data_IF_224591807174
#
_entry.id   IF_224591807174
#
_cell.length_a   1.000
_cell.length_b   1.000
_cell.length_c   1.000
_cell.angle_alpha   90.00
_cell.angle_beta   90.00
_cell.angle_gamma   90.00
#
_symmetry.space_group_name_H-M   'P 1'
#
loop_
_entity.id
_entity.type
_entity.pdbx_description
1 polymer ?
#
# COMPACT_ATOMS: atom_id res chain seq x y z
N UNK A 1 9.56 -16.33 -10.48
CA UNK A 1 8.73 -15.36 -10.04
C UNK A 1 8.09 -16.33 -8.81
N UNK A 2 8.25 -15.68 -7.27
CA UNK A 2 7.40 -15.66 -6.11
C UNK A 2 6.33 -15.14 -6.23
N UNK A 3 5.11 -16.58 -5.65
CA UNK A 3 4.08 -15.58 -5.56
C UNK A 3 3.32 -15.71 -4.36
N UNK A 4 3.22 -14.56 -3.66
CA UNK A 4 2.87 -14.70 -2.09
C UNK A 4 1.49 -14.34 -2.12
N UNK A 5 0.64 -14.92 -1.17
CA UNK A 5 -0.78 -14.05 -0.67
C UNK A 5 -0.96 -13.08 0.33
N UNK A 6 -1.90 -12.62 0.68
CA UNK A 6 -2.72 -12.10 1.55
C UNK A 6 -3.49 -11.91 1.20
N UNK A 7 -4.15 -12.32 2.44
CA UNK A 7 -5.85 -12.41 3.36
C UNK A 7 -6.47 -10.85 3.75
N UNK A 8 -7.81 -10.27 3.09
CA UNK A 8 -8.04 -8.96 3.05
C UNK A 8 -9.75 -9.78 3.49
N UNK A 9 -9.93 -10.54 4.92
CA UNK A 9 -11.01 -10.91 4.77
C UNK A 9 -12.46 -9.67 4.76
N UNK A 10 -12.34 -8.54 5.00
CA UNK A 10 -13.48 -7.54 4.45
C UNK A 10 -13.41 -7.25 3.60
N UNK A 11 -12.69 -7.91 2.58
CA UNK A 11 -12.63 -7.95 0.18
C UNK A 11 -13.29 -8.92 0.32
N UNK A 12 -12.88 -10.41 0.74
CA UNK A 12 -13.03 -11.63 0.05
C UNK A 12 -12.15 -12.41 0.87
N UNK A 13 -13.18 -13.85 1.07
CA UNK A 13 -12.46 -15.05 1.92
C UNK A 13 -11.53 -15.68 1.29
N UNK A 14 -11.41 -15.31 0.07
CA UNK A 14 -10.17 -16.22 -0.33
C UNK A 14 -9.24 -15.12 -0.53
N UNK A 15 -7.67 -15.86 -0.10
CA UNK A 15 -6.87 -14.88 -0.37
C UNK A 15 -6.23 -14.54 -1.89
N UNK A 16 -5.68 -13.22 -1.59
CA UNK A 16 -5.48 -12.67 -2.99
C UNK A 16 -3.70 -13.28 -3.66
N UNK A 17 -3.52 -13.20 -4.53
CA UNK A 17 -1.84 -13.84 -5.19
C UNK A 17 -1.59 -12.36 -5.23
N UNK A 18 -0.15 -12.29 -4.85
CA UNK A 18 0.51 -11.01 -5.24
C UNK A 18 1.67 -11.91 -5.68
N UNK A 19 1.79 -11.47 -6.88
CA UNK A 19 3.35 -11.72 -7.84
C UNK A 19 4.07 -10.63 -7.59
N UNK A 20 5.62 -11.27 -7.79
CA UNK A 20 6.51 -10.37 -8.04
C UNK A 20 7.12 -10.08 -8.84
N UNK A 21 6.48 -10.00 -9.98
CA UNK A 21 6.89 -9.61 -11.28
C UNK A 21 7.46 -8.36 -11.46
N UNK A 22 8.36 -7.78 -12.74
CA UNK A 22 8.84 -6.57 -13.13
C UNK A 22 7.58 -6.01 -12.91
N UNK A 23 6.67 -6.15 -13.58
CA UNK A 23 5.14 -5.44 -13.93
C UNK A 23 4.76 -4.64 -12.75
N UNK A 24 4.99 -5.23 -11.31
CA UNK A 24 4.13 -5.27 -10.84
C UNK A 24 5.44 -4.60 -9.31
N UNK A 25 6.73 -4.92 -9.60
CA UNK A 25 8.01 -4.00 -8.78
C UNK A 25 7.97 -2.73 -9.14
N UNK A 26 7.65 -2.70 -10.52
CA UNK A 26 8.00 -0.99 -11.18
C UNK A 26 6.51 -0.40 -10.81
N UNK A 27 5.54 -0.92 -10.48
CA UNK A 27 4.27 -0.46 -10.08
C UNK A 27 4.24 -0.02 -8.52
N UNK A 28 5.30 -0.52 -7.92
CA UNK A 28 5.79 0.00 -6.68
C UNK A 28 6.13 0.88 -6.45
N UNK A 29 7.25 0.71 -7.52
CA UNK A 29 8.70 2.50 -7.36
C UNK A 29 7.84 3.48 -7.66
N UNK A 30 6.80 3.48 -9.02
CA UNK A 30 6.30 4.28 -9.70
C UNK A 30 5.07 4.93 -8.16
N UNK A 31 4.96 3.96 -7.55
CA UNK A 31 3.84 4.44 -6.20
C UNK A 31 4.40 5.25 -5.37
N UNK A 32 5.50 5.09 -5.01
CA UNK A 32 6.52 4.99 -3.79
C UNK A 32 7.38 6.76 -4.16
N UNK A 33 7.77 7.22 -5.69
CA UNK A 33 8.25 7.91 -6.46
C UNK A 33 7.01 9.05 -6.33
N UNK A 34 5.66 8.87 -6.54
CA UNK A 34 4.66 9.50 -6.36
C UNK A 34 4.61 10.55 -4.92
N UNK A 35 5.06 9.51 -3.98
CA UNK A 35 4.13 9.50 -3.03
C UNK A 35 5.63 10.35 -2.08
N UNK A 36 6.27 10.52 -2.55
CA UNK A 36 7.89 10.73 -1.95
C UNK A 36 7.92 12.43 -2.83
N UNK A 37 7.37 12.51 -3.92
CA UNK A 37 7.03 14.01 -4.56
C UNK A 37 6.38 14.69 -4.11
N UNK A 38 4.99 14.31 -3.42
CA UNK A 38 3.90 14.83 -3.23
C UNK A 38 4.53 15.33 -1.52
N UNK A 39 5.18 14.27 -0.92
CA UNK A 39 5.51 14.46 0.57
C UNK A 39 6.47 16.17 0.65
N UNK A 40 7.09 16.22 -0.50
CA UNK A 40 8.05 17.11 -0.73
C UNK A 40 7.29 18.65 -1.37
N UNK A 41 6.27 18.50 -1.84
CA UNK A 41 5.56 19.91 -2.28
C UNK A 41 4.49 20.13 -1.33
N UNK A 42 4.13 18.97 0.15
CA UNK A 42 3.76 19.19 0.91
C UNK A 42 4.03 20.27 2.00
N UNK A 43 5.76 20.11 2.53
CA UNK A 43 6.44 20.89 3.15
C UNK A 43 6.62 22.12 2.65
N UNK A 44 6.16 22.63 2.01
CA UNK A 44 6.72 24.06 1.30
C UNK A 44 5.47 24.57 0.95
N UNK A 45 4.14 23.93 1.11
CA UNK A 45 3.26 24.24 0.79
C UNK A 45 1.80 25.01 1.40
N UNK A 46 0.86 25.53 1.45
CA UNK A 46 -0.47 26.39 2.13
C UNK A 46 -1.17 25.31 2.32
N UNK A 47 -2.38 25.54 2.95
CA UNK A 47 -3.10 23.95 3.46
C UNK A 47 -4.08 23.71 2.36
N UNK A 48 -4.41 24.55 1.09
CA UNK A 48 -5.28 23.58 -0.04
C UNK A 48 -4.07 22.75 -0.79
N UNK A 49 -2.84 23.21 -0.78
CA UNK A 49 -1.77 22.42 -1.40
C UNK A 49 -1.57 21.19 -1.15
N UNK A 50 -1.48 21.32 0.45
CA UNK A 50 -1.57 20.17 1.27
C UNK A 50 -3.03 18.89 1.22
N UNK A 51 -3.91 19.69 1.53
CA UNK A 51 -4.94 18.55 0.80
C UNK A 51 -5.26 18.38 -0.16
N UNK A 52 -5.14 18.37 -1.04
CA UNK A 52 -4.92 18.13 -2.57
C UNK A 52 -3.97 17.07 -2.36
N UNK A 53 -2.32 17.39 -1.88
CA UNK A 53 -1.36 16.57 -2.12
C UNK A 53 -1.91 14.93 -1.31
N UNK A 54 -2.54 14.99 0.06
CA UNK A 54 -2.96 13.77 0.70
C UNK A 54 -4.09 13.28 -0.35
N UNK A 55 -4.93 14.05 -0.59
CA UNK A 55 -5.72 13.50 -1.61
C UNK A 55 -5.30 12.63 -2.43
N UNK A 56 -4.21 13.43 -3.59
CA UNK A 56 -3.36 12.30 -4.22
C UNK A 56 -2.69 11.24 -4.07
N UNK A 57 -2.18 11.17 -2.67
CA UNK A 57 -1.48 9.80 -1.99
C UNK A 57 -2.84 9.05 -1.94
N UNK A 58 -3.25 9.32 -1.53
CA UNK A 58 -4.50 8.41 -0.98
C UNK A 58 -4.91 7.64 -2.40
N UNK A 59 -4.95 8.02 -3.28
CA UNK A 59 -5.74 7.73 -4.56
C UNK A 59 -4.44 6.96 -5.24
N UNK A 60 -3.28 7.59 -5.23
CA UNK A 60 -2.41 6.81 -6.10
C UNK A 60 -2.07 5.58 -5.19
N UNK A 61 -2.18 5.14 -3.19
CA UNK A 61 -2.34 3.93 -2.69
C UNK A 61 -3.34 3.06 -3.21
N UNK A 62 -4.42 3.74 -3.22
CA UNK A 62 -5.48 2.67 -3.87
C UNK A 62 -5.42 2.28 -5.25
N UNK A 63 -4.84 2.83 -5.89
CA UNK A 63 -4.83 2.55 -7.47
C UNK A 63 -3.78 1.63 -7.88
N UNK A 64 -2.72 1.58 -6.37
CA UNK A 64 -1.44 0.72 -6.25
C UNK A 64 -2.31 -0.41 -6.19
N UNK A 65 -2.75 -0.51 -4.64
CA UNK A 65 -3.28 -1.91 -4.15
C UNK A 65 -4.13 -2.70 -5.10
N UNK A 66 -4.93 -1.95 -6.12
CA UNK A 66 -5.87 -2.47 -7.01
C UNK A 66 -5.29 -3.09 -7.71
N UNK A 67 -4.26 -2.79 -8.69
CA UNK A 67 -3.53 -3.00 -9.24
C UNK A 67 -2.76 -4.48 -9.17
N UNK A 68 -2.05 -4.13 -8.30
CA UNK A 68 -0.96 -5.23 -7.38
C UNK A 68 -2.22 -6.32 -7.29
N UNK A 69 -3.42 -5.98 -7.19
CA UNK A 69 -4.32 -7.38 -6.60
C UNK A 69 -5.41 -7.84 -7.73
N UNK A 70 -5.19 -7.27 -8.33
CA UNK A 70 -6.36 -7.25 -9.48
C UNK A 70 -7.51 -7.37 -9.75
N UNK A 71 -8.26 -6.03 -8.57
CA UNK A 71 -9.10 -6.07 -7.81
C UNK A 71 -10.07 -5.32 -8.79
N UNK A 72 -11.32 -6.37 -8.95
CA UNK A 72 -12.38 -6.01 -9.92
C UNK A 72 -13.14 -5.01 -9.36
N UNK A 73 -14.36 -4.07 -9.73
CA UNK A 73 -14.93 -3.32 -9.70
C UNK A 73 -15.66 -3.04 -8.61
N UNK A 74 -16.22 -4.72 -8.01
CA UNK A 74 -16.93 -5.03 -6.35
C UNK A 74 -16.22 -5.06 -5.44
N UNK A 75 -14.94 -5.89 -5.85
CA UNK A 75 -13.59 -5.89 -4.55
C UNK A 75 -13.09 -4.55 -4.36
N UNK A 76 -13.32 -3.47 -5.50
CA UNK A 76 -12.51 -1.90 -5.85
C UNK A 76 -13.38 -1.14 -4.30
N UNK A 77 -14.50 -1.30 -5.05
CA UNK A 77 -15.75 -0.50 -3.93
C UNK A 77 -15.59 -0.84 -2.51
N UNK A 78 -15.31 -2.50 -2.22
CA UNK A 78 -15.01 -3.05 -0.85
C UNK A 78 -13.69 -2.00 0.07
N UNK A 79 -12.35 -1.94 -1.21
CA UNK A 79 -11.55 -1.53 -0.60
C UNK A 79 -11.82 0.21 -0.33
N UNK A 80 -12.55 0.67 -1.12
CA UNK A 80 -13.07 2.09 -0.84
C UNK A 80 -13.71 2.02 0.55
N UNK A 81 -14.66 1.29 1.17
CA UNK A 81 -14.97 1.30 2.81
C UNK A 81 -14.22 0.55 3.48
N UNK A 82 -13.27 0.48 3.33
CA UNK A 82 -11.81 -0.15 4.03
C UNK A 82 -11.53 0.90 5.08
N UNK A 83 -10.94 0.63 6.32
CA UNK A 83 -10.82 1.89 7.34
C UNK A 83 -9.53 2.04 6.82
N UNK A 84 -9.00 3.25 6.99
CA UNK A 84 -7.86 3.95 6.64
C UNK A 84 -6.66 3.74 6.87
N UNK A 85 -6.92 3.34 8.09
CA UNK A 85 -5.22 2.62 8.87
C UNK A 85 -5.10 1.17 8.40
N UNK A 86 -6.08 0.67 8.08
CA UNK A 86 -6.47 -1.25 7.58
C UNK A 86 -5.64 -0.87 6.29
N UNK A 87 -6.20 0.18 5.58
CA UNK A 87 -5.33 0.52 3.84
C UNK A 87 -4.01 0.52 3.44
N UNK A 88 -3.51 1.32 4.80
CA UNK A 88 -2.13 1.40 5.12
C UNK A 88 -1.53 0.62 4.79
N UNK A 89 -1.82 -0.40 5.87
CA UNK A 89 -1.39 -2.01 6.65
C UNK A 89 -0.92 -2.64 5.51
N UNK A 90 -2.01 -2.69 4.47
CA UNK A 90 -2.08 -3.36 3.33
C UNK A 90 -1.26 -2.63 2.50
N UNK A 91 -1.02 -1.73 2.02
CA UNK A 91 -0.25 -1.07 0.73
C UNK A 91 1.25 -1.37 1.85
N UNK A 92 1.46 -0.95 3.03
CA UNK A 92 2.92 -1.63 3.38
C UNK A 92 3.26 -3.02 3.02
N UNK A 93 2.40 -3.85 3.64
CA UNK A 93 2.90 -5.61 3.09
C UNK A 93 2.53 -5.79 1.98
N UNK A 94 2.34 -5.18 0.92
CA UNK A 94 2.54 -5.08 -0.29
C UNK A 94 4.22 -4.73 -1.20
N UNK A 95 4.34 -3.37 -0.28
CA UNK A 95 5.71 -3.13 -0.71
C UNK A 95 6.75 -3.64 0.43
N UNK A 96 6.34 -4.33 1.03
CA UNK A 96 7.28 -5.22 1.44
C UNK A 96 7.86 -6.74 0.75
N UNK A 97 6.33 -7.34 0.47
CA UNK A 97 6.64 -8.60 -0.26
C UNK A 97 7.09 -7.82 -1.82
N UNK A 98 7.08 -6.91 -2.76
CA UNK A 98 7.87 -6.15 -3.85
C UNK A 98 9.46 -6.47 -3.20
N UNK A 99 9.82 -5.90 -2.25
CA UNK A 99 11.32 -6.05 -1.75
C UNK A 99 11.61 -7.84 -1.36
N UNK A 100 11.12 -8.15 -1.37
CA UNK A 100 11.28 -9.54 -1.31
C UNK A 100 11.34 -10.18 0.22
N UNK A 101 10.58 -9.60 0.75
CA UNK A 101 10.21 -9.52 2.59
C UNK A 101 9.48 -10.55 2.71
N UNK A 102 9.85 -11.55 3.90
CA UNK A 102 8.94 -12.50 4.17
C UNK A 102 8.00 -11.95 5.47
N UNK A 103 6.78 -12.53 5.35
CA UNK A 103 6.08 -11.92 6.26
C UNK A 103 6.65 -11.77 8.21
N UNK A 104 7.39 -12.56 8.66
CA UNK A 104 7.96 -12.76 9.27
C UNK A 104 9.23 -11.51 9.44
N UNK A 105 9.56 -10.89 8.68
CA UNK A 105 10.25 -9.84 8.42
C UNK A 105 9.48 -8.91 8.50
N UNK A 106 8.24 -8.95 7.94
CA UNK A 106 7.45 -7.40 8.46
C UNK A 106 6.99 -7.59 9.43
N UNK A 107 6.61 -8.37 10.12
CA UNK A 107 5.93 -8.45 11.58
C UNK A 107 7.78 -7.76 12.49
N UNK A 108 8.60 -8.07 11.86
CA UNK A 108 9.68 -7.83 12.71
C UNK A 108 10.15 -6.48 12.74
N UNK A 109 9.44 -6.12 11.23
CA UNK A 109 9.73 -4.69 11.52
C UNK A 109 8.64 -3.72 11.85
N UNK A 110 7.75 -4.11 11.43
CA UNK A 110 6.59 -3.45 12.10
C UNK A 110 6.38 -3.12 13.97
N UNK A 111 7.56 -4.57 14.04
CA UNK A 111 7.37 -4.36 15.80
C UNK A 111 8.25 -3.54 16.17
N UNK A 112 9.45 -3.33 15.67
CA UNK A 112 10.17 -2.47 15.74
C UNK A 112 10.20 -0.76 15.81
N UNK A 113 9.85 -0.70 14.90
CA UNK A 113 8.51 0.70 14.57
C UNK A 113 7.27 1.38 16.08
N UNK A 114 7.06 -0.02 16.36
CA UNK A 114 5.59 0.27 17.53
C UNK A 114 6.68 0.16 18.90
N UNK A 115 7.71 -0.48 19.08
CA UNK A 115 8.24 0.07 20.56
C UNK A 115 8.71 1.41 21.11
N UNK A 116 8.04 2.01 21.98
CA UNK A 116 8.26 2.72 22.63
C UNK A 116 9.42 3.10 23.19
N UNK A 117 9.01 2.59 23.82
CA UNK A 117 9.86 2.70 24.26
C UNK A 117 9.21 3.00 24.95
N UNK A 118 9.62 2.52 24.83
CA UNK A 118 9.55 2.60 25.59
C UNK A 118 9.89 2.77 25.86
#
# INVERSE_FOLDING_TARGET
MEIKTIQIPEISKKAFKVTTSNRNVLRMHEYQLAVLKLSDTMEDSGTQEQAQASYTVLKEMLSFIRAILNLDDEAYDKLLDLDNVRTQEISEKLVGYMYGLTDEQLEEASAGEVDPKE
#
